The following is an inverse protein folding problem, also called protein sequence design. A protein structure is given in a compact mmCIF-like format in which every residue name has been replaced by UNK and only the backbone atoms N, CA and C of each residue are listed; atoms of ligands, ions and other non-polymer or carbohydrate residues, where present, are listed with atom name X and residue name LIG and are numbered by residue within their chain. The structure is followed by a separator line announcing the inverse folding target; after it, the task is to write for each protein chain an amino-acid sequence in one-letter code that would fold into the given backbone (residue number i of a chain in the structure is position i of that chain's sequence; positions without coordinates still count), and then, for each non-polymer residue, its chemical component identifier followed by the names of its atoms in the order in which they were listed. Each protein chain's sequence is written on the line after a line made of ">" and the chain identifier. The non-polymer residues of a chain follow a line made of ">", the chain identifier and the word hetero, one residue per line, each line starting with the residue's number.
data_IF_828429825607
#
_entry.id   IF_828429825607
#
_cell.length_a   1.000
_cell.length_b   1.000
_cell.length_c   1.000
_cell.angle_alpha   90.00
_cell.angle_beta   90.00
_cell.angle_gamma   90.00
#
_symmetry.space_group_name_H-M   'P 1'
#
loop_
_entity.id
_entity.type
_entity.pdbx_description
1 polymer ?
#
# COMPACT_ATOMS: atom_id res chain seq x y z
N UNK A 1 9.46 -20.43 -12.50
CA UNK A 1 9.68 -19.10 -12.48
C UNK A 1 9.59 -18.44 -11.61
N UNK A 2 10.30 -17.87 -10.25
CA UNK A 2 9.95 -17.40 -8.97
C UNK A 2 10.32 -16.27 -8.85
N UNK A 3 10.23 -15.20 -9.49
CA UNK A 3 10.01 -13.82 -9.41
C UNK A 3 8.44 -13.64 -8.99
N UNK A 4 8.15 -14.15 -7.82
CA UNK A 4 6.62 -14.47 -6.76
C UNK A 4 6.71 -12.62 -6.43
N UNK A 5 5.41 -12.47 -7.09
CA UNK A 5 4.26 -11.48 -5.81
C UNK A 5 4.81 -10.35 -5.74
N UNK A 6 6.24 -9.58 -5.45
CA UNK A 6 6.53 -8.82 -5.08
C UNK A 6 6.13 -7.20 -5.79
N UNK A 7 5.80 -6.53 -4.83
CA UNK A 7 4.67 -5.31 -5.36
C UNK A 7 5.97 -4.02 -5.45
N UNK A 8 5.87 -3.63 -7.15
CA UNK A 8 6.99 -2.68 -6.95
C UNK A 8 6.64 -1.12 -5.60
N UNK A 9 7.94 -0.64 -5.99
CA UNK A 9 7.74 0.50 -5.19
C UNK A 9 6.79 1.53 -5.63
N UNK A 10 5.54 2.21 -4.49
CA UNK A 10 4.90 3.28 -4.93
C UNK A 10 4.78 4.42 -5.54
N UNK A 11 5.63 4.66 -6.72
CA UNK A 11 6.15 5.80 -7.22
C UNK A 11 5.00 6.46 -8.20
N UNK A 12 3.97 6.94 -7.08
CA UNK A 12 2.75 7.39 -7.69
C UNK A 12 2.65 9.18 -7.65
N UNK A 13 1.84 9.86 -8.95
CA UNK A 13 1.75 11.30 -8.37
C UNK A 13 -0.29 11.39 -8.40
N UNK A 14 0.09 11.65 -6.86
CA UNK A 14 -1.35 11.75 -6.38
C UNK A 14 -2.20 12.65 -7.06
N UNK A 15 -1.91 13.71 -8.07
CA UNK A 15 -2.42 14.54 -9.05
C UNK A 15 -3.08 13.80 -10.08
N UNK A 16 -2.64 12.53 -10.41
CA UNK A 16 -2.79 12.00 -11.50
C UNK A 16 -4.42 11.43 -11.28
N UNK A 17 -5.29 11.80 -12.61
CA UNK A 17 -6.50 11.29 -12.27
C UNK A 17 -6.83 9.55 -12.44
N UNK A 18 -5.91 8.85 -12.72
CA UNK A 18 -5.83 7.81 -12.59
C UNK A 18 -5.16 7.39 -10.66
N UNK A 19 -4.73 8.15 -10.24
CA UNK A 19 -4.04 7.94 -9.11
C UNK A 19 -4.57 7.10 -8.07
N UNK A 20 -5.80 7.05 -8.21
CA UNK A 20 -6.92 6.60 -7.14
C UNK A 20 -7.10 4.82 -7.43
N UNK A 21 -7.29 4.72 -9.00
CA UNK A 21 -7.10 3.27 -9.67
C UNK A 21 -5.76 3.13 -9.53
N UNK A 22 -4.93 3.64 -9.74
CA UNK A 22 -3.73 2.53 -9.55
C UNK A 22 -3.19 2.35 -8.11
N UNK A 23 -3.63 3.30 -7.20
CA UNK A 23 -3.12 3.08 -5.43
C UNK A 23 -4.03 1.59 -5.70
N UNK A 24 -5.23 1.75 -5.98
CA UNK A 24 -5.86 0.70 -5.07
C UNK A 24 -5.80 -0.95 -5.59
N UNK A 25 -5.51 -0.97 -7.07
CA UNK A 25 -5.07 -1.84 -7.47
C UNK A 25 -3.13 -2.61 -7.21
N UNK A 26 -2.55 -1.71 -7.26
CA UNK A 26 -1.68 -1.68 -6.06
C UNK A 26 -1.67 -2.54 -4.43
N UNK A 27 -2.35 -1.18 -3.97
CA UNK A 27 -2.66 -2.23 -2.53
C UNK A 27 -3.60 -3.77 -2.09
N UNK A 28 -4.39 -3.80 -3.56
CA UNK A 28 -5.39 -5.04 -3.74
C UNK A 28 -3.52 -6.17 -3.87
N UNK A 29 -2.50 -5.75 -4.85
CA UNK A 29 -1.48 -6.71 -5.49
C UNK A 29 -0.85 -7.04 -3.85
N UNK A 30 -0.32 -5.76 -2.83
CA UNK A 30 -0.01 -5.98 -1.28
C UNK A 30 -0.28 -6.78 -1.01
N UNK A 31 -2.04 -6.53 -0.75
CA UNK A 31 -2.22 -7.41 0.32
C UNK A 31 -2.76 -9.36 0.29
N UNK A 32 -2.58 -9.37 -1.50
CA UNK A 32 -2.22 -10.26 -1.82
C UNK A 32 -1.35 -11.33 -1.72
N UNK A 33 -0.11 -10.56 -1.71
CA UNK A 33 1.37 -10.92 -1.93
C UNK A 33 1.51 -10.92 -0.21
N UNK A 34 0.92 -10.32 0.81
CA UNK A 34 0.98 -10.94 2.41
C UNK A 34 0.49 -12.21 2.84
N UNK A 35 -1.01 -12.49 1.87
CA UNK A 35 -1.85 -13.63 2.00
C UNK A 35 -1.25 -14.30 1.30
N UNK A 36 -0.12 -14.69 0.46
CA UNK A 36 0.46 -15.33 -0.10
C UNK A 36 1.27 -16.41 0.94
N UNK A 37 1.71 -15.48 1.99
CA UNK A 37 2.73 -15.83 2.49
C UNK A 37 2.93 -17.31 3.11
N UNK A 38 3.56 -18.28 3.58
CA UNK A 38 2.89 -19.07 4.27
C UNK A 38 3.07 -19.02 5.84
N UNK A 39 3.51 -18.12 6.60
CA UNK A 39 2.96 -18.05 7.97
C UNK A 39 2.47 -16.32 7.77
N UNK A 40 1.45 -16.06 8.99
CA UNK A 40 0.93 -15.25 9.12
C UNK A 40 1.67 -14.08 9.07
N UNK A 41 1.51 -12.62 8.57
CA UNK A 41 1.84 -11.71 8.50
C UNK A 41 1.37 -10.71 9.37
N UNK A 42 1.74 -10.61 10.72
CA UNK A 42 1.13 -9.91 12.00
C UNK A 42 0.85 -8.37 11.78
N UNK A 43 0.43 -7.31 12.14
CA UNK A 43 0.24 -6.22 12.01
C UNK A 43 1.53 -5.09 12.16
N UNK A 44 2.53 -5.33 12.83
CA UNK A 44 4.21 -4.89 12.54
C UNK A 44 4.81 -5.06 11.53
N UNK A 45 4.90 -6.26 11.58
CA UNK A 45 5.64 -7.19 9.84
C UNK A 45 4.76 -6.33 8.71
N UNK A 46 3.62 -6.46 8.90
CA UNK A 46 3.19 -5.64 7.66
C UNK A 46 3.30 -4.09 7.19
N UNK A 47 3.21 -3.37 8.53
CA UNK A 47 3.59 -2.34 8.46
C UNK A 47 4.73 -1.69 8.07
N UNK A 48 5.63 -2.92 8.38
CA UNK A 48 7.46 -2.53 8.16
C UNK A 48 7.39 -2.71 6.65
N UNK A 49 6.79 -4.10 6.15
CA UNK A 49 6.96 -4.11 4.63
C UNK A 49 6.03 -3.13 3.57
N UNK A 50 4.95 -2.51 4.56
CA UNK A 50 4.53 -1.50 3.57
C UNK A 50 5.58 -0.22 3.66
N UNK A 51 5.97 0.19 4.70
CA UNK A 51 7.16 0.78 4.64
C UNK A 51 8.11 0.91 3.81
N UNK A 52 8.51 -0.33 3.23
CA UNK A 52 9.66 -0.35 2.56
C UNK A 52 9.32 -0.23 1.12
N UNK A 53 8.18 -0.18 0.56
CA UNK A 53 7.47 0.17 -0.59
C UNK A 53 6.48 1.45 -0.51
N UNK A 54 6.09 2.10 0.41
CA UNK A 54 6.18 3.11 -0.31
C UNK A 54 6.40 4.50 0.94
N UNK A 55 8.21 4.49 1.76
CA UNK A 55 8.38 5.14 1.87
C UNK A 55 8.14 6.09 2.95
N UNK A 56 9.01 7.35 2.95
CA UNK A 56 8.04 8.56 4.20
C UNK A 56 6.79 8.75 3.89
N UNK A 57 6.26 8.36 2.94
CA UNK A 57 4.53 8.88 2.62
C UNK A 57 3.59 8.39 4.30
N UNK A 58 4.55 7.37 4.49
CA UNK A 58 3.73 6.80 6.12
C UNK A 58 4.63 6.74 7.37
N UNK A 59 5.19 7.77 7.49
CA UNK A 59 6.47 7.51 8.82
C UNK A 59 5.81 7.96 10.00
N UNK A 60 4.65 8.76 9.71
CA UNK A 60 3.78 8.80 11.34
C UNK A 60 2.85 7.86 11.51
N UNK A 61 2.48 6.58 10.78
CA UNK A 61 1.75 5.49 10.99
C UNK A 61 2.40 4.53 12.09
N UNK A 62 1.58 4.31 13.15
CA UNK A 62 1.94 3.25 14.33
C UNK A 62 1.83 1.83 14.01
N UNK A 63 0.42 1.84 13.23
CA UNK A 63 -0.26 0.89 12.67
C UNK A 63 -0.35 0.51 10.74
N UNK A 64 -0.50 -0.51 10.48
CA UNK A 64 -0.90 -0.79 9.02
C UNK A 64 -1.81 -0.12 8.69
N UNK A 65 -3.22 -0.40 9.43
CA UNK A 65 -3.99 0.53 8.88
C UNK A 65 -4.18 1.80 9.03
N UNK A 66 -3.47 2.32 9.87
CA UNK A 66 -3.53 3.76 10.02
C UNK A 66 -2.62 4.47 9.04
N UNK A 67 -1.74 3.51 8.48
CA UNK A 67 -0.91 3.57 7.01
C UNK A 67 -1.95 3.86 5.56
N UNK A 68 -2.55 2.51 5.74
CA UNK A 68 -3.59 2.49 4.77
C UNK A 68 -4.54 4.07 4.90
N UNK A 69 -4.80 4.10 5.69
CA UNK A 69 -5.61 5.55 6.18
C UNK A 69 -4.81 6.50 5.59
N UNK A 70 -3.54 6.64 5.63
CA UNK A 70 -3.02 8.25 5.16
C UNK A 70 -2.69 7.89 3.41
N UNK A 71 -1.90 7.04 3.20
CA UNK A 71 -2.19 6.38 1.29
C UNK A 71 -3.82 6.48 1.05
N UNK A 72 -4.83 6.07 2.06
CA UNK A 72 -6.06 6.49 1.00
C UNK A 72 -6.37 7.94 1.35
N UNK A 73 -6.31 8.62 2.12
CA UNK A 73 -6.54 10.40 2.05
C UNK A 73 -5.74 10.87 0.75
N UNK A 74 -4.32 10.64 0.70
CA UNK A 74 -3.44 10.63 -0.32
C UNK A 74 -3.74 10.36 -1.74
N UNK A 75 -4.41 9.24 -2.43
CA UNK A 75 -4.11 8.54 -3.40
C UNK A 75 -5.62 8.69 -3.82
N UNK A 76 -6.69 8.57 -2.86
CA UNK A 76 -8.36 8.67 -2.86
C UNK A 76 -8.89 9.78 -3.09
N UNK A 77 -9.41 10.55 -4.60
CA UNK A 77 -9.67 11.47 -4.42
C UNK A 77 -10.82 11.37 -3.44
N UNK A 78 -11.53 12.59 -2.60
CA UNK A 78 -12.78 12.47 -2.39
C UNK A 78 -14.00 11.99 -3.83
N UNK A 79 -14.41 11.35 -3.68
CA UNK A 79 -15.91 11.65 -4.05
C UNK A 79 -16.66 12.92 -4.14
N UNK A 80 -16.60 14.05 -4.48
CA UNK A 80 -17.32 15.02 -4.08
C UNK A 80 -18.62 14.92 -4.99
N UNK A 81 -19.29 15.21 -4.37
CA UNK A 81 -21.26 14.54 -4.34
C UNK A 81 -21.51 15.88 -5.37
#
# INVERSE_FOLDING_TARGET
>A
MDSGLKPEELSLDARSPEATEIFKYWLRCFEAYLDSSETEVDGPRKLSLLHAWVGSVIDKATTYETAVKILQKRFVKPINE
#
